data_IF_929548871307
#
_entry.id   IF_929548871307
#
_cell.length_a   1.000
_cell.length_b   1.000
_cell.length_c   1.000
_cell.angle_alpha   90.00
_cell.angle_beta   90.00
_cell.angle_gamma   90.00
#
_symmetry.space_group_name_H-M   'P 1'
#
loop_
_entity.id
_entity.type
_entity.pdbx_description
1 polymer ?
#
# COMPACT_ATOMS: atom_id res chain seq x y z
N UNK A 1 -4.27 37.36 -3.97
CA UNK A 1 -4.15 36.03 -3.46
C UNK A 1 -4.23 36.07 -1.95
N UNK A 2 -5.14 35.51 -1.27
CA UNK A 2 -5.16 35.31 -0.08
C UNK A 2 -4.80 34.23 0.53
N UNK A 3 -3.25 34.50 1.22
CA UNK A 3 -2.65 33.23 1.27
C UNK A 3 -3.58 32.53 2.68
N UNK A 4 -3.78 31.18 2.55
CA UNK A 4 -4.18 30.40 4.27
C UNK A 4 -3.43 30.71 5.08
N UNK A 5 -3.60 31.14 5.95
CA UNK A 5 -2.06 31.65 6.78
C UNK A 5 -2.54 29.89 7.61
N UNK A 6 -1.38 29.44 7.98
CA UNK A 6 -0.89 28.40 8.75
C UNK A 6 -1.40 28.12 10.23
N UNK A 7 -2.30 26.83 10.63
CA UNK A 7 -3.10 26.71 11.36
C UNK A 7 -2.25 26.48 12.49
N UNK A 8 -1.63 26.96 13.98
CA UNK A 8 -1.34 26.39 15.19
C UNK A 8 -1.99 25.49 15.51
N UNK A 9 -1.02 25.09 16.31
CA UNK A 9 -1.22 24.04 17.44
C UNK A 9 -2.11 24.86 18.92
N UNK A 10 -3.06 24.65 19.02
CA UNK A 10 -3.74 25.08 20.56
C UNK A 10 -3.60 24.08 21.48
N UNK A 11 -3.59 25.15 22.87
CA UNK A 11 -3.29 23.82 23.89
C UNK A 11 -4.63 23.17 24.14
N UNK A 12 -5.36 23.10 23.28
CA UNK A 12 -6.33 21.89 23.47
C UNK A 12 -6.66 20.94 22.18
N UNK A 13 -5.16 21.51 21.51
CA UNK A 13 -5.04 19.97 20.45
C UNK A 13 -4.42 18.73 21.18
N UNK A 14 -4.65 17.74 20.50
CA UNK A 14 -4.06 16.39 20.87
C UNK A 14 -2.25 16.49 20.53
N UNK A 15 -1.35 16.28 21.73
CA UNK A 15 0.21 16.18 21.57
C UNK A 15 0.22 14.77 21.52
N UNK A 16 0.12 14.11 21.68
CA UNK A 16 0.16 12.34 21.22
C UNK A 16 0.21 12.13 20.49
N UNK A 17 -1.14 12.87 19.33
CA UNK A 17 -1.63 12.40 18.42
C UNK A 17 -1.93 13.32 16.74
N UNK A 18 -1.58 13.44 15.79
CA UNK A 18 -1.66 14.53 15.06
C UNK A 18 -3.70 14.51 14.72
N UNK A 19 -3.79 15.85 14.76
CA UNK A 19 -5.34 16.58 15.32
C UNK A 19 -5.86 15.99 13.93
N UNK A 20 -7.05 16.34 13.81
CA UNK A 20 -8.33 16.23 12.36
C UNK A 20 -8.02 16.78 11.62
N UNK A 21 -8.19 18.48 11.79
CA UNK A 21 -7.65 19.60 11.07
C UNK A 21 -6.06 19.23 10.34
N UNK A 22 -5.43 18.47 10.62
CA UNK A 22 -3.70 18.29 9.74
C UNK A 22 -4.12 18.06 8.30
N UNK A 23 -3.32 19.03 7.82
CA UNK A 23 -3.41 19.44 6.65
C UNK A 23 -2.88 18.44 5.58
N UNK A 24 -1.92 17.46 6.23
CA UNK A 24 -1.29 15.89 6.12
C UNK A 24 -2.62 15.02 5.16
N UNK A 25 -3.51 14.82 6.52
CA UNK A 25 -4.20 13.66 6.70
C UNK A 25 -5.29 14.08 5.07
N UNK A 26 -5.32 12.40 4.90
CA UNK A 26 -5.86 12.29 3.51
C UNK A 26 -7.30 11.34 4.08
N UNK A 27 -8.03 11.82 3.58
CA UNK A 27 -9.84 11.62 4.07
C UNK A 27 -10.41 11.81 2.46
N UNK A 28 -11.17 10.81 1.86
CA UNK A 28 -11.02 8.93 2.46
C UNK A 28 -9.10 9.07 1.99
N UNK A 29 -9.09 7.69 2.98
CA UNK A 29 -7.86 7.11 3.03
C UNK A 29 -7.30 6.71 1.56
N UNK A 30 -6.20 7.28 0.95
CA UNK A 30 -5.90 6.09 -0.47
C UNK A 30 -5.45 4.88 -0.04
N UNK A 31 -5.56 4.09 -0.96
CA UNK A 31 -5.30 2.77 -1.39
C UNK A 31 -4.56 2.67 -2.81
N UNK A 32 -3.88 1.74 -2.57
CA UNK A 32 -2.84 1.59 -3.64
C UNK A 32 -2.72 0.10 -3.91
N UNK A 33 -2.92 -0.40 -5.13
CA UNK A 33 -2.19 -1.97 -4.91
C UNK A 33 -1.21 -1.78 -6.10
N UNK A 34 0.09 -2.62 -5.81
CA UNK A 34 1.48 -2.81 -6.74
C UNK A 34 1.69 -4.18 -7.12
N UNK A 35 1.90 -4.58 -8.04
CA UNK A 35 2.19 -5.92 -8.82
C UNK A 35 3.55 -5.93 -9.32
N UNK A 36 3.67 -6.59 -9.66
CA UNK A 36 5.57 -6.80 -10.53
C UNK A 36 4.87 -6.09 -12.07
N UNK A 37 6.06 -5.05 -12.27
CA UNK A 37 6.09 -4.42 -13.63
C UNK A 37 6.12 -4.81 -14.32
N UNK A 38 6.48 -6.50 -14.57
CA UNK A 38 6.37 -6.79 -16.14
C UNK A 38 6.71 -8.83 -15.48
N UNK A 39 6.49 -9.40 -16.39
CA UNK A 39 6.36 -10.87 -16.03
C UNK A 39 7.95 -11.69 -16.20
N UNK A 40 8.70 -11.04 -16.71
CA UNK A 40 10.24 -11.79 -16.46
C UNK A 40 10.78 -11.39 -14.75
N UNK A 41 10.59 -10.31 -13.96
CA UNK A 41 10.43 -10.03 -12.87
C UNK A 41 10.09 -10.69 -12.47
N UNK A 42 8.69 -11.43 -11.93
CA UNK A 42 7.73 -11.97 -11.80
C UNK A 42 8.25 -13.59 -11.73
N UNK A 43 8.72 -13.68 -13.12
CA UNK A 43 9.54 -15.06 -13.37
C UNK A 43 10.19 -15.76 -12.35
N UNK A 44 11.35 -14.55 -12.79
CA UNK A 44 12.36 -14.67 -11.74
C UNK A 44 12.27 -14.63 -10.19
N UNK A 45 11.54 -13.99 -9.79
CA UNK A 45 11.02 -14.12 -8.73
C UNK A 45 10.36 -14.93 -7.79
N UNK A 46 9.53 -16.04 -9.04
CA UNK A 46 9.26 -17.26 -8.98
C UNK A 46 10.33 -18.48 -8.72
N UNK A 47 11.07 -18.45 -9.63
CA UNK A 47 12.38 -19.25 -9.81
C UNK A 47 13.27 -19.31 -8.30
N UNK A 48 13.68 -17.91 -7.83
CA UNK A 48 14.27 -17.57 -6.61
C UNK A 48 13.36 -18.60 -4.92
N UNK A 49 11.93 -18.28 -5.32
CA UNK A 49 11.59 -18.62 -4.04
C UNK A 49 11.54 -20.50 -4.31
N UNK A 50 11.04 -20.70 -5.19
CA UNK A 50 11.44 -22.29 -5.82
C UNK A 50 13.01 -22.90 -4.85
N UNK A 51 13.57 -22.05 -5.61
CA UNK A 51 15.09 -22.05 -4.62
C UNK A 51 15.07 -21.82 -2.90
N UNK A 52 14.30 -21.99 -2.41
CA UNK A 52 13.70 -21.47 -0.95
C UNK A 52 14.38 -20.34 -0.39
N UNK A 53 14.89 -19.45 -1.41
CA UNK A 53 15.29 -17.74 -1.04
C UNK A 53 13.53 -17.13 -0.42
N UNK A 54 14.08 -16.76 0.75
CA UNK A 54 13.37 -15.48 1.71
C UNK A 54 13.62 -14.48 0.64
N UNK A 55 12.49 -13.91 -0.22
CA UNK A 55 12.50 -12.28 -1.16
C UNK A 55 11.87 -11.33 0.10
N UNK A 56 12.13 -10.49 -0.07
CA UNK A 56 11.72 -9.12 0.50
C UNK A 56 11.15 -8.26 -0.87
N UNK A 57 10.01 -7.73 -1.23
CA UNK A 57 9.39 -6.85 -2.55
C UNK A 57 10.60 -5.62 -2.06
N UNK A 58 11.06 -5.36 -3.70
CA UNK A 58 11.55 -3.99 -3.48
C UNK A 58 11.09 -2.99 -4.75
N UNK A 59 10.62 -1.51 -4.17
CA UNK A 59 10.25 -0.91 -4.64
C UNK A 59 10.06 -0.70 -6.47
N UNK A 60 11.79 -1.09 -6.83
CA UNK A 60 11.54 -1.00 -8.53
C UNK A 60 11.36 -2.57 -9.03
N UNK A 61 11.16 -3.24 -8.81
CA UNK A 61 10.58 -4.63 -9.32
C UNK A 61 8.76 -4.37 -9.62
N UNK A 62 8.43 -3.37 -9.16
CA UNK A 62 6.89 -3.18 -8.89
C UNK A 62 6.54 -1.98 -9.24
N UNK A 63 5.16 -2.09 -10.01
CA UNK A 63 3.93 -0.83 -10.93
C UNK A 63 2.98 -1.01 -10.01
N UNK A 64 2.40 0.57 -10.48
CA UNK A 64 0.95 0.73 -9.92
C UNK A 64 0.36 -0.37 -10.69
N UNK A 65 -0.91 -1.12 -10.39
CA UNK A 65 -1.57 -1.37 -11.01
C UNK A 65 -2.98 -1.03 -10.75
N UNK A 66 -3.20 -0.68 -9.11
CA UNK A 66 -4.73 -0.10 -9.11
C UNK A 66 -4.68 1.03 -7.98
N UNK A 67 -5.81 1.88 -7.96
CA UNK A 67 -5.63 2.92 -6.87
C UNK A 67 -7.28 3.51 -7.08
N UNK A 68 -7.33 3.65 -5.20
CA UNK A 68 -8.68 3.35 -4.95
C UNK A 68 -8.61 4.13 -3.81
N UNK A 69 -9.74 4.25 -2.64
CA UNK A 69 -9.63 4.86 -1.64
C UNK A 69 -10.73 3.52 -0.66
N UNK A 70 -10.26 4.07 1.14
CA UNK A 70 -10.81 2.71 1.62
C UNK A 70 -11.10 3.74 3.02
N UNK A 71 -12.70 3.21 3.39
CA UNK A 71 -13.07 3.81 4.86
C UNK A 71 -12.47 2.87 6.01
N UNK A 72 -11.09 2.65 6.13
CA UNK A 72 -10.58 1.93 6.65
C UNK A 72 -8.84 2.28 7.44
N UNK A 73 -8.81 2.39 8.82
CA UNK A 73 -7.20 2.33 8.64
C UNK A 73 -6.14 1.29 8.32
N UNK A 74 -4.88 0.91 8.31
CA UNK A 74 -4.11 0.21 8.25
C UNK A 74 -4.34 -0.96 9.11
N UNK A 75 -4.50 -0.54 10.58
CA UNK A 75 -4.40 -1.21 11.79
C UNK A 75 -5.34 -2.09 12.01
N UNK A 76 -7.29 -1.65 11.25
CA UNK A 76 -8.40 -2.67 11.12
C UNK A 76 -8.24 -2.92 9.68
N UNK A 77 -7.69 -2.68 8.51
CA UNK A 77 -7.09 -3.05 7.55
C UNK A 77 -6.66 -4.71 7.65
N UNK A 78 -5.34 -4.95 8.68
CA UNK A 78 -4.76 -5.60 9.17
C UNK A 78 -5.72 -6.64 9.72
N UNK A 79 -6.34 -6.51 10.66
CA UNK A 79 -7.15 -7.48 11.70
C UNK A 79 -8.37 -7.66 10.53
N UNK A 80 -9.47 -7.35 9.60
CA UNK A 80 -9.95 -7.99 8.82
C UNK A 80 -9.10 -8.70 8.14
N UNK A 81 -8.14 -8.48 7.34
CA UNK A 81 -7.60 -9.24 6.58
C UNK A 81 -6.94 -10.71 7.05
N UNK A 82 -6.66 -10.87 8.76
CA UNK A 82 -6.62 -12.07 9.34
C UNK A 82 -7.79 -12.70 9.11
N UNK A 83 -9.12 -12.32 9.76
CA UNK A 83 -10.34 -12.59 9.73
C UNK A 83 -11.42 -13.46 8.65
N UNK A 84 -11.18 -12.48 7.56
CA UNK A 84 -12.10 -12.47 5.68
C UNK A 84 -10.98 -11.99 5.05
N UNK A 85 -11.36 -12.59 3.58
CA UNK A 85 -10.79 -12.93 2.35
C UNK A 85 -10.45 -11.62 2.08
N UNK A 86 -9.67 -11.12 1.41
CA UNK A 86 -9.35 -9.51 0.67
C UNK A 86 -10.51 -9.02 -0.67
N UNK A 87 -11.30 -9.92 -0.67
CA UNK A 87 -12.38 -9.83 -1.86
C UNK A 87 -13.43 -9.40 -1.21
N UNK A 88 -13.28 -9.66 0.10
CA UNK A 88 -15.05 -9.16 1.04
C UNK A 88 -14.30 -7.22 1.56
N UNK A 89 -13.05 -6.89 1.58
CA UNK A 89 -12.60 -6.12 2.38
C UNK A 89 -13.03 -5.05 1.32
N UNK A 90 -12.21 -5.43 -0.08
CA UNK A 90 -11.59 -4.77 -1.43
C UNK A 90 -12.17 -4.93 -2.51
N UNK A 91 -12.58 -3.75 -3.65
CA UNK A 91 -13.37 -3.91 -4.25
C UNK A 91 -13.08 -4.70 -5.56
N UNK A 92 -11.74 -5.20 -5.59
CA UNK A 92 -10.51 -5.83 -6.33
C UNK A 92 -9.88 -7.10 -5.30
N UNK A 93 -9.40 -8.28 -6.41
CA UNK A 93 -8.72 -9.00 -5.98
C UNK A 93 -7.14 -8.99 -6.12
N UNK A 94 -6.57 -9.04 -4.80
CA UNK A 94 -5.00 -9.22 -4.81
C UNK A 94 -4.95 -10.33 -5.56
N UNK A 95 -3.76 -10.51 -5.49
CA UNK A 95 -2.70 -11.67 -6.31
C UNK A 95 -2.04 -11.98 -4.91
N UNK A 96 -1.47 -13.22 -4.98
CA UNK A 96 -0.08 -13.57 -3.91
C UNK A 96 0.84 -12.38 -4.53
N UNK A 97 1.96 -12.16 -3.19
CA UNK A 97 3.01 -11.34 -3.78
C UNK A 97 3.00 -10.18 -4.42
N UNK A 98 1.52 -9.61 -4.35
CA UNK A 98 1.30 -7.78 -4.57
C UNK A 98 1.53 -7.25 -3.35
N UNK A 99 1.81 -6.04 -3.64
CA UNK A 99 1.76 -5.01 -2.41
C UNK A 99 0.68 -4.04 -2.38
N UNK A 100 -0.08 -3.87 -0.92
CA UNK A 100 -1.07 -3.47 -0.99
C UNK A 100 -0.90 -1.91 0.25
N UNK A 101 -0.86 -0.55 -0.35
CA UNK A 101 0.00 0.60 0.34
C UNK A 101 -1.73 1.10 0.94
N UNK A 102 -1.85 1.71 1.91
CA UNK A 102 -2.75 1.99 2.67
C UNK A 102 -2.25 3.34 3.31
N UNK A 103 -2.80 4.63 2.78
CA UNK A 103 -1.63 6.45 3.20
C UNK A 103 -2.98 6.64 3.80
N UNK A 104 -3.23 7.31 4.84
CA UNK A 104 -3.66 7.89 5.87
C UNK A 104 -3.18 9.25 5.10
N UNK A 105 -2.19 9.54 5.00
CA UNK A 105 -1.31 10.82 4.75
C UNK A 105 -0.28 11.48 5.80
N UNK A 106 -0.53 10.48 6.72
CA UNK A 106 0.66 11.15 7.91
C UNK A 106 1.71 10.08 7.94
N UNK A 107 0.76 8.54 7.29
CA UNK A 107 2.12 7.65 6.96
C UNK A 107 1.62 6.19 6.35
N UNK A 108 2.33 6.09 4.92
CA UNK A 108 2.02 5.22 4.51
C UNK A 108 2.44 3.46 4.92
N UNK A 109 1.19 2.65 5.05
CA UNK A 109 1.42 1.20 5.76
C UNK A 109 1.69 0.64 4.17
N UNK A 110 2.38 -0.78 4.07
CA UNK A 110 2.21 -1.70 3.40
C UNK A 110 2.37 -3.17 3.65
N UNK A 111 1.32 -3.49 2.94
CA UNK A 111 0.95 -4.77 3.13
C UNK A 111 1.66 -6.12 1.88
N UNK A 112 2.38 -6.77 2.14
CA UNK A 112 2.36 -8.09 1.49
C UNK A 112 1.78 -9.09 1.16
N UNK A 113 0.70 -9.44 0.36
CA UNK A 113 -0.32 -10.30 0.10
C UNK A 113 0.09 -11.83 0.27
N UNK A 114 -0.27 -12.38 0.79
CA UNK A 114 -0.08 -13.97 1.34
C UNK A 114 -1.30 -14.76 0.58
N UNK A 115 -0.89 -16.05 0.56
CA UNK A 115 -1.96 -17.17 0.38
C UNK A 115 -3.13 -17.34 0.79
N UNK A 116 -2.71 -16.42 2.14
CA UNK A 116 -3.76 -16.05 3.04
C UNK A 116 -3.10 -15.18 3.83
N UNK A 117 -3.89 -13.95 3.68
CA UNK A 117 -4.22 -12.33 4.87
C UNK A 117 -3.08 -11.78 4.00
N UNK A 118 -2.40 -11.16 4.91
CA UNK A 118 -1.24 -10.18 4.47
C UNK A 118 -0.05 -10.26 5.89
N UNK A 119 1.13 -9.77 5.49
CA UNK A 119 1.92 -9.77 6.15
C UNK A 119 2.39 -8.21 5.63
N UNK A 120 2.57 -7.43 7.40
CA UNK A 120 3.31 -5.94 7.45
C UNK A 120 4.69 -5.94 6.37
N UNK A 121 5.00 -5.21 5.70
CA UNK A 121 6.02 -4.87 5.27
C UNK A 121 6.97 -3.73 5.92
N UNK A 122 8.55 -4.15 6.40
CA UNK A 122 9.17 -3.26 7.45
C UNK A 122 9.74 -1.77 6.43
N UNK A 123 9.40 -1.91 5.08
CA UNK A 123 9.96 -1.28 4.13
C UNK A 123 9.46 -1.48 3.04
N UNK A 124 8.94 -0.53 1.81
CA UNK A 124 8.80 -0.49 0.79
C UNK A 124 8.66 0.98 -0.04
N UNK A 125 9.61 0.46 -1.41
CA UNK A 125 10.26 2.06 -2.15
C UNK A 125 8.95 2.01 -3.05
N UNK A 126 7.78 3.16 -2.28
CA UNK A 126 7.06 3.80 -3.17
C UNK A 126 7.02 4.48 -4.49
N UNK A 127 8.07 5.42 -4.28
CA UNK A 127 8.46 6.09 -5.39
C UNK A 127 9.24 5.67 -6.10
N UNK A 128 10.16 4.56 -5.97
CA UNK A 128 10.48 3.52 -7.24
C UNK A 128 9.50 3.04 -8.03
N UNK A 129 8.22 2.55 -7.10
CA UNK A 129 7.20 1.26 -7.74
C UNK A 129 6.34 2.65 -8.47
N UNK A 130 6.23 3.71 -8.36
CA UNK A 130 5.12 4.92 -9.02
C UNK A 130 5.92 5.30 -10.40
N UNK A 131 7.14 5.56 -10.36
CA UNK A 131 7.77 5.67 -11.81
C UNK A 131 8.23 4.40 -12.52
N UNK A 132 7.54 3.33 -12.40
CA UNK A 132 7.84 1.97 -13.26
C UNK A 132 6.06 1.92 -14.09
N UNK A 133 6.38 1.27 -15.17
CA UNK A 133 5.11 1.00 -15.97
C UNK A 133 4.67 -0.42 -15.76
N UNK A 134 3.19 -0.42 -15.53
CA UNK A 134 2.76 -1.77 -15.29
C UNK A 134 2.53 -2.31 -16.73
N UNK A 135 2.79 -3.60 -16.89
CA UNK A 135 2.77 -4.29 -18.27
C UNK A 135 1.94 -5.64 -18.14
N UNK A 136 0.65 -5.20 -18.62
CA UNK A 136 -0.40 -6.83 -18.25
C UNK A 136 0.14 -7.41 -18.67
N UNK A 137 -0.22 -9.01 -18.14
CA UNK A 137 0.35 -10.21 -18.94
C UNK A 137 -0.18 -10.31 -20.51
N UNK A 138 -1.61 -9.80 -20.52
CA UNK A 138 -2.36 -9.85 -21.64
C UNK A 138 -1.64 -8.82 -23.00
N UNK A 139 -0.81 -8.07 -23.10
CA UNK A 139 0.17 -7.20 -23.78
C UNK A 139 0.85 -7.80 -24.13
N UNK A 140 1.29 -8.73 -24.04
CA UNK A 140 2.41 -10.00 -24.99
C UNK A 140 2.02 -10.80 -26.31
#
# INVERSE_FOLDING_TARGET
>A
MAGKRAREMKKRDPKVYPPSWCPKRKDPIELRLYAYKDTNVWYCRYKMKQQGLKITPRGHEYALKHEGHINMTAAVFQREAKRQLLSSILDFLPMTDEVIEIDDGLKPWFFLVKKQGVALLTHFDRDAALRNQYQSPDEM
#
